data_IF_810079182413
#
_entry.id   IF_810079182413
#
_cell.length_a   1.000
_cell.length_b   1.000
_cell.length_c   1.000
_cell.angle_alpha   90.00
_cell.angle_beta   90.00
_cell.angle_gamma   90.00
#
_symmetry.space_group_name_H-M   'P 1'
#
loop_
_entity.id
_entity.type
_entity.pdbx_description
1 polymer ?
#
# COMPACT_ATOMS: atom_id res chain seq x y z
N UNK A 1 19.42 -67.82 -19.18
CA UNK A 1 18.73 -67.13 -19.93
C UNK A 1 17.27 -66.68 -20.11
N UNK A 2 16.68 -65.56 -19.49
CA UNK A 2 15.36 -65.17 -19.56
C UNK A 2 14.85 -65.70 -17.97
N UNK A 3 15.05 -64.94 -17.09
CA UNK A 3 14.48 -63.24 -17.01
C UNK A 3 13.17 -63.01 -16.57
N UNK A 4 12.16 -62.75 -15.55
CA UNK A 4 11.51 -61.83 -15.53
C UNK A 4 9.57 -62.47 -15.68
N UNK A 5 8.88 -62.38 -14.48
CA UNK A 5 8.25 -60.80 -14.02
C UNK A 5 7.39 -61.46 -12.84
N UNK A 6 8.07 -61.38 -11.36
CA UNK A 6 6.64 -60.83 -10.51
C UNK A 6 6.67 -59.75 -10.45
N UNK A 7 5.07 -59.87 -10.76
CA UNK A 7 4.48 -58.60 -10.24
C UNK A 7 3.63 -58.35 -8.52
N UNK A 8 4.82 -57.81 -7.75
CA UNK A 8 4.50 -57.30 -6.85
C UNK A 8 3.51 -56.09 -6.76
N UNK A 9 2.30 -56.35 -6.66
CA UNK A 9 0.89 -55.35 -6.29
C UNK A 9 1.21 -54.79 -4.60
N UNK A 10 1.78 -53.55 -4.98
CA UNK A 10 1.27 -52.78 -3.62
C UNK A 10 0.38 -51.31 -3.15
N UNK A 11 -0.28 -51.60 -2.59
CA UNK A 11 -1.67 -50.74 -1.92
C UNK A 11 -1.10 -49.81 -1.90
N UNK A 12 -1.11 -48.33 -2.52
CA UNK A 12 -0.49 -46.83 -1.89
C UNK A 12 -1.91 -46.27 -1.18
N UNK A 13 -1.34 -46.33 0.57
CA UNK A 13 -2.19 -45.24 1.05
C UNK A 13 -1.50 -43.86 0.95
N UNK A 14 -2.53 -43.00 -0.15
CA UNK A 14 -2.02 -42.10 0.24
C UNK A 14 -3.42 -40.81 1.34
N UNK A 15 -2.58 -41.00 2.16
CA UNK A 15 -3.19 -39.63 3.23
C UNK A 15 -3.19 -38.78 2.78
N UNK A 16 -4.25 -38.08 2.22
CA UNK A 16 -4.23 -36.74 2.17
C UNK A 16 -4.92 -36.34 3.27
N UNK A 17 -4.21 -35.88 4.08
CA UNK A 17 -4.76 -35.02 5.14
C UNK A 17 -5.10 -33.60 4.61
N UNK A 18 -5.86 -33.28 4.50
CA UNK A 18 -6.72 -32.21 4.19
C UNK A 18 -6.75 -31.19 5.64
N UNK A 19 -6.13 -30.39 6.05
CA UNK A 19 -6.14 -29.53 6.60
C UNK A 19 -7.02 -28.52 6.35
N UNK A 20 -8.14 -28.34 6.75
CA UNK A 20 -9.10 -27.61 6.95
C UNK A 20 -8.81 -26.59 8.03
N UNK A 21 -8.45 -25.62 7.84
CA UNK A 21 -8.03 -24.21 8.86
C UNK A 21 -8.95 -23.24 8.25
N UNK A 22 -10.34 -23.51 9.55
CA UNK A 22 -11.21 -22.08 9.49
C UNK A 22 -10.54 -21.41 10.37
N UNK A 23 -9.65 -20.61 9.65
CA UNK A 23 -9.37 -19.32 10.25
C UNK A 23 -10.63 -18.53 9.22
N UNK A 24 -11.54 -17.60 9.88
CA UNK A 24 -11.91 -16.41 9.74
C UNK A 24 -11.12 -15.55 8.55
N UNK A 25 -11.02 -15.75 7.44
CA UNK A 25 -10.47 -15.04 6.53
C UNK A 25 -9.96 -13.55 6.95
N UNK A 26 -8.68 -13.86 6.99
CA UNK A 26 -8.08 -12.51 7.87
C UNK A 26 -7.96 -11.61 6.36
N UNK A 27 -8.53 -10.26 6.72
CA UNK A 27 -8.39 -9.20 5.39
C UNK A 27 -7.50 -8.22 5.84
N UNK A 28 -7.06 -7.75 6.59
CA UNK A 28 -6.30 -6.70 7.31
C UNK A 28 -5.78 -7.16 8.59
N UNK A 29 -4.47 -6.08 9.15
CA UNK A 29 -3.84 -6.54 10.47
C UNK A 29 -4.24 -5.17 11.23
N UNK A 30 -4.65 -4.73 12.30
CA UNK A 30 -4.24 -3.40 13.04
C UNK A 30 -3.12 -3.20 13.59
N UNK A 31 -2.79 -2.29 13.50
CA UNK A 31 -1.15 -1.36 13.73
C UNK A 31 -0.82 -2.04 15.29
N UNK A 32 -1.45 -2.63 16.55
CA UNK A 32 -1.21 -2.81 17.14
C UNK A 32 -0.74 -4.28 16.89
N UNK A 33 -0.88 -5.40 16.09
CA UNK A 33 -1.18 -6.71 15.72
C UNK A 33 0.32 -6.67 15.32
N UNK A 34 0.93 -5.42 14.72
CA UNK A 34 2.59 -5.81 13.84
C UNK A 34 3.36 -5.52 14.93
N UNK A 35 5.10 -5.86 14.14
CA UNK A 35 6.06 -5.77 14.42
C UNK A 35 6.40 -4.41 14.66
N UNK A 36 6.98 -3.33 14.99
CA UNK A 36 7.48 -1.85 14.76
C UNK A 36 9.17 -1.72 14.35
N UNK A 37 9.62 -1.22 13.19
CA UNK A 37 11.13 -1.04 13.36
C UNK A 37 11.34 -0.34 14.46
N UNK A 38 12.41 -1.16 14.88
CA UNK A 38 13.60 -0.37 16.18
C UNK A 38 12.53 0.14 17.56
N UNK A 39 11.27 -0.60 17.55
CA UNK A 39 10.25 -0.18 18.47
C UNK A 39 9.56 0.45 18.54
N UNK A 40 10.06 1.38 17.01
CA UNK A 40 9.25 2.75 17.38
C UNK A 40 7.78 3.06 16.98
N UNK A 41 7.43 3.83 17.96
CA UNK A 41 5.81 4.36 17.21
C UNK A 41 5.64 5.03 15.59
N UNK A 42 4.66 4.34 15.00
CA UNK A 42 5.10 5.31 13.53
C UNK A 42 5.76 4.23 12.34
N UNK A 43 6.38 3.09 12.64
CA UNK A 43 7.41 2.17 11.77
C UNK A 43 6.71 1.19 11.95
N UNK A 44 5.72 0.92 11.91
CA UNK A 44 5.17 -0.71 11.31
C UNK A 44 5.51 -1.19 10.47
N UNK A 45 5.39 -3.12 10.48
CA UNK A 45 6.21 -3.44 9.26
C UNK A 45 5.02 -4.67 8.56
N UNK A 46 4.19 -4.30 7.98
CA UNK A 46 3.47 -4.77 7.53
C UNK A 46 3.69 -5.93 7.02
N UNK A 47 2.89 -7.36 6.98
CA UNK A 47 2.93 -8.36 6.66
C UNK A 47 3.12 -8.01 5.14
N UNK A 48 3.65 -9.33 3.75
CA UNK A 48 3.06 -9.35 2.47
C UNK A 48 3.44 -11.35 2.15
N UNK A 49 3.17 -11.04 0.99
CA UNK A 49 2.13 -10.25 0.30
C UNK A 49 0.31 -10.68 0.55
N UNK A 50 -0.42 -9.83 0.43
CA UNK A 50 -1.53 -9.57 0.76
C UNK A 50 -2.23 -10.67 -0.75
N UNK A 51 -2.91 -11.61 -0.23
CA UNK A 51 -3.53 -12.53 -1.05
C UNK A 51 -4.79 -11.94 -2.28
N UNK A 52 -5.18 -11.77 -1.52
CA UNK A 52 -6.44 -10.51 -2.15
C UNK A 52 -5.97 -9.37 -3.66
N UNK A 53 -4.71 -9.40 -3.49
CA UNK A 53 -4.31 -8.72 -5.06
C UNK A 53 -3.38 -9.55 -5.73
N UNK A 54 -3.50 -9.77 -6.36
CA UNK A 54 -2.68 -11.09 -7.51
C UNK A 54 -1.01 -9.78 -7.88
N UNK A 55 0.09 -10.66 -7.49
CA UNK A 55 1.36 -10.34 -7.87
C UNK A 55 1.84 -10.04 -9.23
N UNK A 56 2.41 -8.89 -9.81
CA UNK A 56 2.77 -8.86 -11.61
C UNK A 56 4.11 -8.73 -11.86
N UNK A 57 4.32 -9.69 -12.58
CA UNK A 57 5.45 -10.33 -13.35
C UNK A 57 5.70 -8.90 -14.60
N UNK A 58 6.59 -8.15 -13.97
CA UNK A 58 7.13 -7.09 -15.19
C UNK A 58 8.62 -7.19 -14.80
N UNK A 59 9.54 -6.76 -16.33
CA UNK A 59 10.86 -6.01 -15.50
C UNK A 59 10.84 -4.79 -15.39
N UNK A 60 9.31 -4.06 -15.92
CA UNK A 60 9.26 -2.30 -15.38
C UNK A 60 9.73 -1.82 -14.31
N UNK A 61 11.06 -0.64 -14.05
CA UNK A 61 10.76 -0.78 -12.70
C UNK A 61 10.07 0.65 -12.80
N UNK A 62 9.02 1.04 -13.43
CA UNK A 62 7.73 1.94 -13.12
C UNK A 62 6.38 0.89 -12.21
N UNK A 63 5.86 1.31 -11.17
CA UNK A 63 5.53 0.74 -10.89
C UNK A 63 3.60 0.25 -11.30
N UNK A 64 3.48 -0.77 -12.09
CA UNK A 64 2.32 -1.61 -12.69
C UNK A 64 0.64 -0.34 -12.00
N UNK A 65 -0.04 -0.45 -13.26
CA UNK A 65 -1.14 0.12 -12.96
C UNK A 65 -1.85 -1.08 -12.70
N UNK A 66 -1.83 -2.65 -13.39
CA UNK A 66 -2.43 -3.37 -12.94
C UNK A 66 -2.03 -4.54 -11.40
N UNK A 67 -1.12 -3.83 -10.67
CA UNK A 67 -1.06 -3.72 -9.68
C UNK A 67 -2.06 -2.85 -8.58
N UNK A 68 -1.99 -1.49 -8.85
CA UNK A 68 -2.34 -0.64 -8.20
C UNK A 68 -3.75 -0.29 -8.42
N UNK A 69 -4.98 -0.56 -9.39
CA UNK A 69 -6.07 -0.12 -9.69
C UNK A 69 -6.74 -1.68 -8.84
N UNK A 70 -6.33 -2.90 -9.01
CA UNK A 70 -6.70 -4.11 -8.14
C UNK A 70 -6.53 -3.88 -6.76
N UNK A 71 -5.47 -3.01 -6.42
CA UNK A 71 -5.24 -2.97 -4.95
C UNK A 71 -6.10 -1.83 -4.56
N UNK A 72 -6.22 -0.50 -5.30
CA UNK A 72 -7.03 0.09 -4.68
C UNK A 72 -8.46 0.03 -4.69
N UNK A 73 -9.12 -1.12 -5.80
CA UNK A 73 -10.58 -1.56 -5.53
C UNK A 73 -10.59 -2.74 -4.42
N UNK A 74 -9.79 -3.04 -3.99
CA UNK A 74 -9.52 -4.27 -2.72
C UNK A 74 -9.89 -3.33 -2.01
N UNK A 75 -9.00 -2.45 -1.44
CA UNK A 75 -9.20 -1.64 -0.03
C UNK A 75 -10.86 -1.08 0.43
N UNK A 76 -11.14 -0.80 -1.12
CA UNK A 76 -12.83 -0.82 -0.92
C UNK A 76 -13.73 -1.12 -0.49
N UNK A 77 -13.45 -2.50 -0.70
CA UNK A 77 -14.45 -3.61 -0.21
C UNK A 77 -14.33 -3.80 1.09
N UNK A 78 -12.80 -3.62 2.10
CA UNK A 78 -12.54 -3.94 3.21
C UNK A 78 -13.53 -2.65 4.42
N UNK A 79 -14.16 -3.89 5.50
CA UNK A 79 -14.97 -2.92 6.16
C UNK A 79 -14.78 -1.65 6.76
N UNK A 80 -16.17 -1.00 6.51
CA UNK A 80 -15.86 0.63 6.69
C UNK A 80 -15.09 1.60 6.36
N UNK A 81 -14.50 0.82 4.99
CA UNK A 81 -13.68 1.58 4.25
C UNK A 81 -14.33 2.86 2.85
N UNK A 82 -15.93 2.79 3.11
CA UNK A 82 -16.44 3.36 1.89
C UNK A 82 -17.98 3.32 2.59
N UNK A 83 -18.12 4.72 2.36
CA UNK A 83 -19.62 5.59 2.79
C UNK A 83 -19.71 5.34 4.14
N UNK A 84 -18.75 5.44 5.21
CA UNK A 84 -18.60 5.14 6.13
C UNK A 84 -18.89 6.50 7.01
N UNK A 85 -19.38 7.38 6.19
CA UNK A 85 -19.77 8.76 7.18
C UNK A 85 -20.98 9.36 7.47
N UNK A 86 -21.51 9.69 8.07
CA UNK A 86 -22.81 10.63 8.54
C UNK A 86 -23.43 11.19 7.65
N UNK A 87 -24.53 10.95 6.54
CA UNK A 87 -24.86 11.63 5.64
C UNK A 87 -25.25 13.70 6.27
N UNK A 88 -25.77 13.58 7.30
CA UNK A 88 -25.96 14.94 7.58
C UNK A 88 -25.06 15.86 8.45
N UNK A 89 -24.07 15.22 9.09
CA UNK A 89 -22.83 15.81 9.70
C UNK A 89 -21.35 15.76 8.57
N UNK A 90 -21.43 14.73 7.45
CA UNK A 90 -19.90 14.86 6.82
C UNK A 90 -19.30 13.91 7.47
N UNK A 91 -19.34 13.92 8.93
CA UNK A 91 -18.10 12.89 9.80
C UNK A 91 -18.25 11.29 9.87
N UNK A 92 -16.95 11.03 10.02
CA UNK A 92 -16.66 9.48 10.15
C UNK A 92 -17.86 9.33 10.96
N UNK A 93 -18.22 7.80 10.47
CA UNK A 93 -19.26 6.99 12.10
C UNK A 93 -18.16 6.32 12.50
N UNK A 94 -18.73 5.66 13.45
CA UNK A 94 -17.77 4.69 14.69
C UNK A 94 -16.85 3.89 13.80
N UNK A 95 -17.76 3.05 12.79
CA UNK A 95 -16.98 2.47 12.01
C UNK A 95 -15.77 2.62 10.76
N UNK A 96 -15.93 3.77 10.58
CA UNK A 96 -15.47 4.47 9.24
C UNK A 96 -14.13 4.13 9.59
N UNK A 97 -13.10 3.78 8.45
CA UNK A 97 -11.74 2.57 8.48
C UNK A 97 -11.14 3.41 7.58
N UNK A 98 -9.73 3.39 7.68
CA UNK A 98 -8.98 3.83 6.93
C UNK A 98 -8.03 2.69 6.49
N UNK A 99 -7.47 2.21 5.66
CA UNK A 99 -6.36 1.13 5.33
C UNK A 99 -5.28 1.44 4.45
N UNK A 100 -3.78 1.20 5.14
CA UNK A 100 -2.49 1.52 4.31
C UNK A 100 -2.23 0.62 3.97
N UNK A 101 -1.83 0.21 2.68
CA UNK A 101 -0.63 -0.52 2.30
C UNK A 101 0.32 -0.03 1.98
N UNK A 102 1.49 -1.00 1.73
CA UNK A 102 3.06 -0.76 0.64
C UNK A 102 3.08 -1.48 -0.67
N UNK A 103 3.53 -0.70 -1.60
CA UNK A 103 3.72 -1.16 -2.76
C UNK A 103 5.02 -1.57 -2.79
N UNK A 104 5.54 -3.02 -2.67
CA UNK A 104 7.22 -3.31 -2.82
C UNK A 104 7.27 -3.85 -4.20
N UNK A 105 8.26 -4.28 -4.31
CA UNK A 105 9.16 -4.60 -5.75
C UNK A 105 10.24 -6.28 -5.00
N UNK A 106 9.86 -7.04 -5.68
CA UNK A 106 10.87 -8.20 -5.19
C UNK A 106 11.82 -8.38 -6.78
N UNK A 107 12.47 -9.28 -6.69
CA UNK A 107 13.45 -9.58 -8.06
C UNK A 107 12.77 -9.97 -9.04
N UNK A 108 11.50 -10.35 -9.16
CA UNK A 108 10.70 -10.88 -9.89
C UNK A 108 9.50 -10.13 -10.08
N UNK A 109 9.01 -9.57 -9.47
CA UNK A 109 7.31 -9.25 -9.28
C UNK A 109 7.29 -7.89 -8.33
N UNK A 110 6.08 -7.01 -9.21
CA UNK A 110 5.62 -6.51 -7.80
C UNK A 110 4.19 -6.83 -7.27
N UNK A 111 4.01 -6.53 -5.89
CA UNK A 111 3.41 -6.98 -5.15
C UNK A 111 3.01 -5.77 -3.89
N UNK A 112 1.75 -6.23 -3.05
CA UNK A 112 1.25 -5.10 -1.71
C UNK A 112 1.28 -5.78 -0.57
N UNK A 113 1.55 -4.84 0.22
CA UNK A 113 1.55 -5.72 1.64
C UNK A 113 0.12 -5.74 1.91
N UNK A 114 -0.31 -6.72 3.35
CA UNK A 114 -0.83 -6.54 3.99
C UNK A 114 -1.56 -5.21 4.65
N UNK A 115 -3.18 -4.90 3.95
CA UNK A 115 -4.07 -3.86 4.72
C UNK A 115 -3.37 -3.32 6.50
N UNK A 116 -3.18 -2.63 6.57
CA UNK A 116 -3.41 -2.07 7.74
C UNK A 116 -4.32 -0.87 8.44
N UNK A 117 -4.95 -1.93 9.03
CA UNK A 117 -6.21 -0.73 9.47
C UNK A 117 -6.12 0.59 10.82
N UNK A 118 -6.75 1.77 10.47
CA UNK A 118 -6.73 2.70 11.06
C UNK A 118 -8.04 3.43 11.38
N UNK A 119 -8.98 2.73 12.50
CA UNK A 119 -10.24 3.61 13.01
C UNK A 119 -10.20 5.26 13.00
N UNK A 120 -11.04 6.17 12.56
CA UNK A 120 -10.75 7.24 12.14
C UNK A 120 -11.23 7.86 13.90
N UNK A 121 -11.70 7.16 15.06
CA UNK A 121 -11.45 7.25 16.02
C UNK A 121 -10.35 7.52 16.40
N UNK A 122 -9.29 7.29 16.46
CA UNK A 122 -7.92 7.35 16.76
C UNK A 122 -7.51 9.21 15.74
N UNK A 123 -6.46 9.86 16.62
CA UNK A 123 -6.49 11.06 16.45
C UNK A 123 -5.91 11.18 15.00
N UNK A 124 -5.64 10.06 14.43
CA UNK A 124 -4.34 10.50 12.91
C UNK A 124 -5.14 9.85 12.11
N UNK A 125 -4.88 10.36 10.81
CA UNK A 125 -5.02 9.56 9.40
C UNK A 125 -4.08 8.01 9.79
N UNK A 126 -5.12 7.48 7.88
CA UNK A 126 -4.02 6.32 8.08
C UNK A 126 -2.60 6.36 8.31
N UNK A 127 -2.00 5.37 8.72
CA UNK A 127 -0.40 5.12 9.28
C UNK A 127 0.03 3.97 8.39
N UNK A 128 0.60 5.00 6.89
CA UNK A 128 1.40 3.46 6.18
C UNK A 128 2.57 2.49 6.91
N UNK A 129 2.74 1.45 6.73
CA UNK A 129 3.90 0.50 7.33
C UNK A 129 5.20 1.13 6.98
N UNK A 130 5.56 2.30 7.85
CA UNK A 130 6.72 2.87 7.17
C UNK A 130 8.03 1.89 7.82
N UNK A 131 8.11 0.87 8.57
CA UNK A 131 8.70 -0.06 9.11
C UNK A 131 9.24 -0.58 7.90
N UNK A 132 8.07 -1.04 6.43
CA UNK A 132 8.43 -1.78 5.47
C UNK A 132 7.53 -2.69 5.58
N UNK A 133 8.15 -3.95 4.70
CA UNK A 133 7.01 -4.90 4.91
C UNK A 133 7.67 -6.02 4.75
N UNK A 134 7.68 -7.06 5.66
CA UNK A 134 8.18 -8.81 5.81
C UNK A 134 7.64 -9.70 5.32
N UNK A 135 7.93 -9.71 3.89
CA UNK A 135 7.14 -10.42 2.76
C UNK A 135 7.53 -12.44 3.38
N UNK A 136 6.42 -13.22 2.97
CA UNK A 136 6.58 -14.50 3.78
C UNK A 136 7.46 -15.33 3.19
N UNK A 137 8.14 -14.67 1.55
CA UNK A 137 8.97 -15.61 1.25
C UNK A 137 10.63 -15.23 0.73
N UNK A 138 10.91 -13.86 1.19
CA UNK A 138 11.86 -12.85 1.08
C UNK A 138 12.28 -11.96 1.77
N UNK A 139 11.59 -12.39 3.46
CA UNK A 139 11.86 -11.66 5.07
C UNK A 139 11.85 -9.96 4.88
N UNK A 140 12.47 -9.24 5.15
CA UNK A 140 12.30 -7.98 5.50
C UNK A 140 13.00 -6.53 4.49
N UNK A 141 13.99 -6.99 3.93
CA UNK A 141 14.60 -5.89 3.31
C UNK A 141 14.37 -5.52 1.30
N UNK A 142 13.07 -5.47 1.57
CA UNK A 142 12.56 -5.20 0.49
C UNK A 142 11.90 -3.66 0.00
N UNK A 143 12.43 -2.84 -1.49
CA UNK A 143 12.07 -1.47 -1.70
C UNK A 143 10.73 -1.12 -1.78
N UNK A 144 9.93 -0.53 -0.88
CA UNK A 144 8.84 0.09 -0.72
C UNK A 144 8.86 1.32 -1.81
N UNK A 145 7.89 1.64 -2.73
CA UNK A 145 7.77 2.53 -4.08
C UNK A 145 6.29 3.33 -3.47
N UNK A 146 6.09 3.53 -2.46
CA UNK A 146 5.06 4.35 -2.30
C UNK A 146 3.55 3.58 -1.20
N UNK A 147 3.20 4.15 -1.26
CA UNK A 147 1.88 3.93 0.43
C UNK A 147 0.46 4.31 -0.67
N UNK A 148 -0.60 2.91 -1.01
CA UNK A 148 -1.85 3.17 -1.27
C UNK A 148 -2.39 3.11 -0.07
N UNK A 149 -3.85 4.21 0.02
CA UNK A 149 -4.80 4.32 1.09
C UNK A 149 -6.44 4.94 0.47
N UNK A 150 -7.54 4.33 1.63
CA UNK A 150 -8.42 4.81 1.35
C UNK A 150 -9.26 5.99 2.05
N UNK A 151 -10.21 6.60 1.41
CA UNK A 151 -10.89 7.97 2.38
C UNK A 151 -12.14 6.99 2.25
N UNK A 152 -12.51 6.72 3.88
CA UNK A 152 -14.20 6.45 4.19
C UNK A 152 -15.30 7.37 3.90
N UNK A 153 -15.35 8.58 3.43
CA UNK A 153 -16.73 9.70 3.49
C UNK A 153 -16.90 9.80 2.13
N UNK A 154 -16.24 8.93 1.04
CA UNK A 154 -16.72 9.60 -0.42
C UNK A 154 -15.83 11.07 -0.90
N UNK A 155 -15.37 11.63 -0.32
CA UNK A 155 -14.65 12.92 -0.08
C UNK A 155 -14.03 13.15 -1.32
N UNK A 156 -13.87 13.93 -1.54
CA UNK A 156 -12.54 14.87 -2.61
C UNK A 156 -10.84 14.45 -2.04
N UNK A 157 -10.02 14.63 -2.97
CA UNK A 157 -8.75 14.60 -2.28
C UNK A 157 -8.36 15.54 -1.23
N UNK A 158 -7.82 14.99 -0.49
CA UNK A 158 -7.68 16.53 0.78
C UNK A 158 -6.18 16.35 0.87
N UNK A 159 -5.81 17.59 1.77
CA UNK A 159 -4.30 18.06 1.61
C UNK A 159 -3.97 16.72 3.11
N UNK A 160 -4.41 16.07 3.87
CA UNK A 160 -4.10 15.20 4.69
C UNK A 160 -3.46 13.71 3.90
N UNK A 161 -4.23 13.51 2.58
CA UNK A 161 -4.39 12.27 2.07
C UNK A 161 -2.75 12.44 1.70
N UNK A 162 -2.37 13.28 0.97
CA UNK A 162 -1.07 13.83 0.15
C UNK A 162 0.14 13.38 0.95
N UNK A 163 -0.05 13.38 2.30
CA UNK A 163 1.07 13.38 2.96
C UNK A 163 1.81 12.18 3.80
N UNK A 164 0.50 11.36 2.90
CA UNK A 164 1.58 9.66 2.65
C UNK A 164 2.75 9.69 1.85
N UNK A 165 3.87 9.63 2.39
CA UNK A 165 5.01 9.50 1.12
C UNK A 165 6.13 8.04 2.31
N UNK A 166 6.76 7.02 1.59
CA UNK A 166 8.32 6.46 1.54
C UNK A 166 9.05 7.43 3.06
N UNK A 167 9.29 6.35 3.78
CA UNK A 167 10.31 6.72 5.15
C UNK A 167 11.51 5.85 5.01
N UNK A 168 12.76 6.34 5.20
CA UNK A 168 13.98 5.81 5.25
C UNK A 168 14.56 6.35 6.36
N UNK A 169 15.75 5.88 7.07
CA UNK A 169 16.73 5.82 7.88
C UNK A 169 18.17 6.88 7.60
N UNK A 170 18.40 7.57 7.18
CA UNK A 170 19.14 8.91 7.21
C UNK A 170 20.15 9.03 8.71
N UNK A 171 21.61 8.60 8.61
CA UNK A 171 22.00 9.10 9.78
C UNK A 171 21.37 8.72 11.22
N UNK A 172 20.77 7.65 11.42
CA UNK A 172 19.78 7.73 12.61
C UNK A 172 18.53 8.15 12.58
N UNK A 173 18.18 8.84 11.98
CA UNK A 173 16.68 9.64 11.57
C UNK A 173 15.92 9.25 10.71
N UNK A 174 14.55 9.36 11.09
CA UNK A 174 13.56 8.91 9.94
C UNK A 174 13.68 9.99 9.04
N UNK A 175 13.31 10.10 7.50
CA UNK A 175 13.31 11.09 6.87
C UNK A 175 12.16 10.78 5.63
N UNK A 176 11.75 11.45 5.19
CA UNK A 176 10.48 11.11 4.30
C UNK A 176 11.54 10.99 2.74
N UNK A 177 11.13 9.90 1.78
CA UNK A 177 12.43 9.89 0.97
C UNK A 177 11.10 10.10 -0.14
N UNK A 178 11.43 10.68 -1.33
CA UNK A 178 10.25 10.67 -2.27
C UNK A 178 10.54 9.15 -3.34
N UNK A 179 11.49 8.76 -2.53
CA UNK A 179 12.08 7.65 -3.97
C UNK A 179 11.97 5.97 -3.51
N UNK A 180 11.44 4.85 -4.14
CA UNK A 180 11.92 3.72 -3.97
C UNK A 180 12.83 3.39 -2.49
N UNK A 181 13.25 2.99 -2.11
CA UNK A 181 13.71 2.97 -0.17
C UNK A 181 13.22 1.28 0.46
N UNK A 182 14.48 0.57 0.39
CA UNK A 182 14.51 -0.38 1.93
C UNK A 182 14.43 0.46 3.27
N UNK A 183 13.81 -0.60 4.20
CA UNK A 183 13.93 -0.18 5.30
C UNK A 183 15.45 0.22 6.09
N UNK A 184 16.22 -0.67 5.31
CA UNK A 184 17.65 -0.10 5.78
C UNK A 184 18.34 1.14 5.40
N UNK A 185 17.40 2.27 4.41
CA UNK A 185 17.61 3.20 3.59
C UNK A 185 18.49 3.24 2.56
N UNK A 186 18.66 1.89 1.61
CA UNK A 186 19.18 1.82 0.53
C UNK A 186 17.63 2.46 -0.96
N UNK A 187 18.57 3.43 -1.71
CA UNK A 187 17.81 3.71 -2.61
C UNK A 187 17.22 2.55 -3.72
N UNK A 188 16.20 2.67 -4.35
CA UNK A 188 15.80 1.55 -5.39
C UNK A 188 16.04 1.76 -6.67
N UNK A 189 17.01 1.50 -7.68
CA UNK A 189 17.96 1.63 -9.49
C UNK A 189 16.86 1.14 -10.24
N UNK A 190 16.36 1.49 -10.63
CA UNK A 190 16.39 1.13 -12.67
C UNK A 190 17.67 0.18 -13.02
N UNK A 191 17.43 -0.30 -14.10
CA UNK A 191 18.85 -1.29 -14.93
C UNK A 191 19.79 0.18 -15.20
N UNK A 192 19.30 1.20 -15.50
CA UNK A 192 20.34 2.66 -15.98
C UNK A 192 21.17 3.19 -14.47
N UNK A 193 20.61 2.53 -13.28
CA UNK A 193 21.41 3.22 -11.98
C UNK A 193 20.43 4.13 -11.27
N UNK A 194 19.85 4.62 -12.21
CA UNK A 194 19.05 5.76 -11.67
C UNK A 194 17.84 5.35 -10.65
N UNK A 195 17.91 6.62 -10.14
CA UNK A 195 16.96 6.27 -8.41
C UNK A 195 15.10 5.94 -8.69
N UNK A 196 14.70 5.21 -8.65
CA UNK A 196 12.81 5.22 -9.07
C UNK A 196 11.87 5.99 -7.90
N UNK A 197 11.65 6.82 -8.50
CA UNK A 197 10.30 7.61 -7.58
C UNK A 197 9.02 7.23 -6.69
N UNK A 198 9.02 7.32 -5.88
CA UNK A 198 7.58 6.92 -4.87
C UNK A 198 6.33 7.65 -5.65
N UNK A 199 5.27 6.81 -5.08
CA UNK A 199 4.30 7.68 -5.76
C UNK A 199 3.52 7.43 -4.43
N UNK A 200 2.22 8.29 -4.18
CA UNK A 200 0.90 8.04 -3.22
C UNK A 200 0.09 7.71 -4.29
N UNK A 201 -1.05 6.86 -3.53
CA UNK A 201 -2.33 5.88 -3.90
C UNK A 201 -3.44 6.65 -3.15
N UNK A 202 -4.92 7.23 -4.01
CA UNK A 202 -5.81 7.24 -2.79
C UNK A 202 -7.30 6.65 -3.72
N UNK A 203 -7.92 5.99 -2.97
CA UNK A 203 -8.83 4.87 -3.18
C UNK A 203 -10.32 5.96 -2.22
N UNK A 204 -11.19 6.83 -3.30
CA UNK A 204 -12.50 7.12 -2.38
C UNK A 204 -13.48 7.15 -2.98
N UNK A 205 -14.62 8.06 -3.36
CA UNK A 205 -15.71 8.27 -3.72
C UNK A 205 -16.68 6.98 -3.35
N UNK A 206 -17.89 6.65 -3.76
CA UNK A 206 -18.67 5.96 -3.43
C UNK A 206 -18.66 3.99 -3.96
N UNK A 207 -19.02 3.41 -3.14
CA UNK A 207 -19.05 1.91 -3.61
C UNK A 207 -19.47 1.61 -5.19
N UNK A 208 -20.29 2.21 -5.86
CA UNK A 208 -20.92 2.04 -6.94
C UNK A 208 -20.19 3.13 -8.09
N UNK A 209 -19.03 4.21 -7.27
CA UNK A 209 -18.63 5.56 -7.96
C UNK A 209 -17.29 5.57 -7.48
N UNK A 210 -16.21 4.62 -7.61
CA UNK A 210 -15.09 4.53 -6.76
C UNK A 210 -14.24 5.81 -7.73
N UNK A 211 -13.32 6.66 -7.11
CA UNK A 211 -12.32 7.66 -7.55
C UNK A 211 -11.09 7.20 -7.39
N UNK A 212 -10.15 7.06 -8.33
CA UNK A 212 -8.55 7.06 -7.68
C UNK A 212 -7.75 7.60 -8.34
N UNK A 213 -7.20 8.36 -7.02
CA UNK A 213 -6.02 9.84 -7.22
C UNK A 213 -4.65 8.77 -7.53
N UNK A 214 -4.02 9.64 -8.05
CA UNK A 214 -1.72 8.95 -7.30
C UNK A 214 -1.30 10.69 -7.92
N UNK A 215 -0.20 10.69 -6.90
CA UNK A 215 0.16 12.05 -6.85
C UNK A 215 1.94 11.65 -6.90
N UNK A 216 3.03 12.36 -7.34
CA UNK A 216 4.39 12.31 -7.24
C UNK A 216 4.69 13.49 -6.48
N UNK A 217 6.31 13.41 -6.27
CA UNK A 217 6.98 14.30 -5.25
C UNK A 217 7.20 15.36 -5.84
N UNK A 218 6.49 16.22 -7.35
CA UNK A 218 6.35 17.37 -7.73
C UNK A 218 5.23 17.89 -7.35
N UNK A 219 3.93 17.19 -6.61
CA UNK A 219 2.94 17.46 -6.05
C UNK A 219 2.33 17.38 -7.54
N UNK A 220 2.54 16.77 -8.54
CA UNK A 220 1.55 16.44 -9.59
C UNK A 220 0.17 15.39 -9.20
N UNK A 221 -1.26 16.22 -9.34
CA UNK A 221 -2.15 14.75 -9.15
C UNK A 221 -2.79 13.85 -10.47
N UNK A 222 -3.10 13.50 -10.06
CA UNK A 222 -3.91 12.60 -11.68
C UNK A 222 -4.74 11.90 -10.53
N UNK A 223 -6.16 11.83 -11.31
CA UNK A 223 -7.31 10.46 -11.67
C UNK A 223 -6.88 9.74 -12.44
N UNK A 224 -7.44 8.70 -11.93
CA UNK A 224 -7.39 7.64 -12.84
C UNK A 224 -8.84 7.29 -13.67
N UNK A 225 -8.70 7.88 -15.15
CA UNK A 225 -9.54 7.46 -16.38
C UNK A 225 -10.43 6.07 -16.30
N UNK A 226 -10.82 5.51 -15.76
CA UNK A 226 -11.78 4.37 -15.93
C UNK A 226 -11.91 3.90 -17.36
N UNK A 227 -12.80 4.74 -18.19
CA UNK A 227 -12.57 4.03 -19.96
C UNK A 227 -11.58 4.17 -20.75
N UNK A 228 -10.45 5.22 -20.73
CA UNK A 228 -9.74 5.16 -20.78
C UNK A 228 -8.20 4.65 -20.39
N UNK A 229 -8.30 4.00 -19.64
CA UNK A 229 -7.32 3.12 -18.35
C UNK A 229 -5.91 3.93 -18.19
N UNK A 230 -6.35 5.37 -18.34
CA UNK A 230 -5.31 6.16 -18.15
C UNK A 230 -5.30 6.89 -16.64
N UNK A 231 -4.50 7.37 -16.30
CA UNK A 231 -4.44 9.22 -15.39
C UNK A 231 -4.00 10.30 -15.91
N UNK A 232 -5.29 10.79 -15.75
CA UNK A 232 -5.53 12.19 -16.35
C UNK A 232 -5.20 13.22 -15.58
N UNK A 233 -4.19 14.01 -15.90
CA UNK A 233 -3.38 15.15 -14.77
C UNK A 233 -4.99 16.18 -14.32
N UNK A 234 -4.67 16.40 -13.07
CA UNK A 234 -5.81 17.26 -12.37
C UNK A 234 -5.55 18.31 -11.58
N UNK A 235 -4.51 18.50 -11.03
CA UNK A 235 -3.88 19.74 -10.26
C UNK A 235 -1.96 19.50 -10.12
N UNK A 236 -1.66 20.63 -9.50
CA UNK A 236 -0.39 20.43 -8.88
C UNK A 236 -0.64 20.92 -7.90
N UNK A 237 0.12 20.51 -6.60
CA UNK A 237 -0.40 20.29 -5.27
C UNK A 237 1.38 21.51 -4.82
N UNK A 238 1.83 22.51 -4.73
CA UNK A 238 2.36 23.09 -4.12
C UNK A 238 3.43 22.36 -2.68
N UNK A 239 3.97 21.74 -3.26
CA UNK A 239 5.14 20.89 -1.95
C UNK A 239 6.21 22.27 -0.87
N UNK A 240 5.64 22.45 0.36
CA UNK A 240 6.39 23.40 1.16
C UNK A 240 7.39 23.19 1.70
N UNK A 241 8.68 23.93 1.43
CA UNK A 241 10.41 23.24 1.67
C UNK A 241 10.56 23.12 3.46
N UNK A 242 11.27 21.67 3.40
CA UNK A 242 11.10 21.70 4.86
C UNK A 242 11.99 22.86 5.70
N UNK A 243 11.43 22.93 6.88
CA UNK A 243 12.04 23.81 7.63
C UNK A 243 12.93 23.32 8.60
N UNK A 244 13.65 24.02 9.53
CA UNK A 244 14.31 23.61 10.53
C UNK A 244 13.05 23.07 12.02
N UNK A 245 12.71 23.57 11.90
CA UNK A 245 10.90 23.45 13.11
C UNK A 245 9.98 22.08 12.71
N UNK A 246 10.27 21.68 11.63
CA UNK A 246 9.91 20.49 10.19
C UNK A 246 10.39 20.39 9.58
N UNK A 247 12.04 19.16 9.49
CA UNK A 247 12.74 18.55 9.19
C UNK A 247 11.93 17.67 7.65
N UNK A 248 10.73 17.16 8.32
CA UNK A 248 9.55 16.52 7.64
C UNK A 248 8.58 16.78 6.74
N UNK A 249 9.42 18.43 6.26
CA UNK A 249 8.26 19.29 5.50
C UNK A 249 6.99 19.24 5.96
N UNK A 250 6.65 20.63 5.15
CA UNK A 250 4.81 20.71 4.87
C UNK A 250 3.86 19.82 4.13
N UNK A 251 2.96 19.39 4.51
CA UNK A 251 2.10 19.23 3.66
C UNK A 251 1.85 20.06 2.68
N UNK A 252 1.90 19.57 1.44
CA UNK A 252 1.37 20.02 0.35
C UNK A 252 -0.12 20.73 -0.02
N UNK A 253 -0.13 21.89 -0.18
CA UNK A 253 -1.44 22.67 0.23
C UNK A 253 -2.11 22.21 -1.73
N UNK A 254 -2.91 21.70 -1.54
CA UNK A 254 -4.14 21.77 -2.52
C UNK A 254 -5.34 22.07 -2.73
N UNK A 255 -5.58 22.96 -1.74
CA UNK A 255 -6.97 23.29 -1.63
C UNK A 255 -7.28 24.04 -2.87
N UNK A 256 -6.65 25.19 -3.24
CA UNK A 256 -6.65 25.97 -4.41
C UNK A 256 -6.44 25.28 -6.11
N UNK A 257 -6.08 24.25 -5.75
CA UNK A 257 -5.87 23.65 -6.76
C UNK A 257 -6.75 22.71 -7.34
N UNK A 258 -7.40 21.88 -6.80
CA UNK A 258 -8.52 20.80 -7.01
C UNK A 258 -10.18 21.56 -6.81
N UNK A 259 -10.08 22.95 -6.57
CA UNK A 259 -11.50 24.15 -6.55
C UNK A 259 -11.06 25.16 -7.37
N UNK A 260 -10.89 25.23 -8.67
CA UNK A 260 -10.40 26.13 -9.10
C UNK A 260 -11.37 26.90 -9.26
#
# INVERSE_FOLDING_TARGET
MGFLRRQFLWPGIACLGIACAASGTRRFYLASEIPKQDGIDGLSIAPGPWPEVPAVLTRSSLVPDDLVIPTLQALLELPGAVDACDSNSGRPRPEASEYCVAIYRTPSDWRVSWPVRNTLKSSDSCMPPFGGVNDADLGRNLPVFGYAHNHPCASGLSNQDLRTWPMAKSEGAWVMVAYGTTPDGRLARDEQGQVIPAWGWLATGHRDAPRFYRWNQKGDVFRWDVDRKRWDFQARCEPSPPSMLRPEGIPPNCSAALNP
#
